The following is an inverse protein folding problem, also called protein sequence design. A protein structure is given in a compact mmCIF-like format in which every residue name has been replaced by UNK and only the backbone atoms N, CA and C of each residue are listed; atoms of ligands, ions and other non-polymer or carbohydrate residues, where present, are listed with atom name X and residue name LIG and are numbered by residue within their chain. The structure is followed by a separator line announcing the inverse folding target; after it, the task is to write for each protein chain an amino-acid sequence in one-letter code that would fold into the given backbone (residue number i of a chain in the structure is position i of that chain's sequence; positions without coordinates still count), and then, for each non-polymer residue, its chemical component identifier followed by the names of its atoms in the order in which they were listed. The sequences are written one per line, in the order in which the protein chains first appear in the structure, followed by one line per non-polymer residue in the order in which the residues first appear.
data_IF_180628665365
#
_entry.id   IF_180628665365
#
_cell.length_a   1.000
_cell.length_b   1.000
_cell.length_c   1.000
_cell.angle_alpha   90.00
_cell.angle_beta   90.00
_cell.angle_gamma   90.00
#
_symmetry.space_group_name_H-M   'P 1'
#
loop_
_entity.id
_entity.type
_entity.pdbx_description
1 polymer ?
#
# COMPACT_ATOMS: atom_id res chain seq x y z
N UNK A 1 22.86 -41.62 -37.09
CA UNK A 1 23.16 -40.09 -37.26
C UNK A 1 22.56 -39.28 -38.35
N UNK A 2 21.29 -38.60 -37.62
CA UNK A 2 21.19 -36.80 -38.09
C UNK A 2 19.86 -36.66 -37.66
N UNK A 3 19.70 -35.58 -36.62
CA UNK A 3 18.67 -35.62 -35.23
C UNK A 3 18.05 -34.43 -35.83
N UNK A 4 16.78 -34.90 -36.13
CA UNK A 4 15.74 -34.09 -36.58
C UNK A 4 15.86 -32.41 -35.53
N UNK A 5 16.48 -31.42 -36.21
CA UNK A 5 16.56 -29.86 -35.66
C UNK A 5 15.15 -29.71 -35.92
N UNK A 6 14.02 -29.76 -34.66
CA UNK A 6 12.89 -28.98 -35.02
C UNK A 6 13.21 -27.73 -34.09
N UNK A 7 13.18 -26.42 -35.09
CA UNK A 7 13.24 -25.28 -34.42
C UNK A 7 12.33 -25.11 -34.04
N UNK A 8 12.03 -24.90 -32.63
CA UNK A 8 10.81 -24.90 -31.66
C UNK A 8 11.35 -23.08 -31.00
N UNK A 9 11.72 -23.12 -31.60
CA UNK A 9 11.61 -20.62 -31.39
C UNK A 9 11.22 -20.31 -31.56
N UNK A 10 9.62 -20.43 -31.50
CA UNK A 10 8.37 -19.57 -31.06
C UNK A 10 7.47 -20.53 -30.53
N UNK A 11 7.61 -21.45 -29.90
CA UNK A 11 6.97 -21.60 -28.53
C UNK A 11 7.51 -21.80 -26.87
N UNK A 12 8.24 -20.79 -26.77
CA UNK A 12 8.43 -20.23 -25.49
C UNK A 12 7.48 -19.06 -24.82
N UNK A 13 5.91 -19.60 -25.26
CA UNK A 13 5.10 -18.67 -25.02
C UNK A 13 4.47 -19.10 -23.88
N UNK A 14 5.16 -18.46 -22.28
CA UNK A 14 4.10 -18.28 -21.58
C UNK A 14 3.64 -19.73 -20.70
N UNK A 15 4.94 -20.72 -20.28
CA UNK A 15 4.78 -20.86 -18.86
C UNK A 15 5.78 -19.78 -18.16
N UNK A 16 5.03 -19.11 -17.58
CA UNK A 16 5.49 -17.72 -16.70
C UNK A 16 4.47 -18.56 -15.31
N UNK A 17 5.47 -19.71 -14.65
CA UNK A 17 4.81 -19.97 -13.36
C UNK A 17 4.26 -18.92 -12.46
N UNK A 18 2.81 -19.09 -12.60
CA UNK A 18 2.36 -18.68 -11.79
C UNK A 18 1.89 -18.86 -10.42
N UNK A 19 2.78 -18.80 -9.71
CA UNK A 19 3.21 -19.21 -8.50
C UNK A 19 4.39 -17.91 -7.25
N UNK A 20 3.44 -17.00 -7.59
CA UNK A 20 3.55 -15.69 -7.13
C UNK A 20 2.82 -15.74 -5.88
N UNK A 21 2.51 -14.49 -5.01
CA UNK A 21 2.11 -14.58 -4.16
C UNK A 21 0.92 -14.32 -4.30
N UNK A 22 -0.49 -14.34 -4.04
CA UNK A 22 -1.98 -14.20 -4.68
C UNK A 22 -1.88 -12.74 -4.53
N UNK A 23 -1.56 -12.07 -3.51
CA UNK A 23 -1.79 -10.71 -2.58
C UNK A 23 -0.03 -9.83 -2.38
N UNK A 24 0.24 -8.90 -2.70
CA UNK A 24 1.04 -8.07 -2.25
C UNK A 24 0.76 -8.06 -0.62
N UNK A 25 -0.28 -7.12 -0.44
CA UNK A 25 -0.67 -6.81 0.82
C UNK A 25 -0.35 -8.26 1.77
N UNK A 26 -1.18 -8.93 1.57
CA UNK A 26 -1.03 -10.69 2.25
C UNK A 26 0.42 -10.60 2.67
N UNK A 27 1.65 -10.52 1.53
CA UNK A 27 3.09 -10.33 1.67
C UNK A 27 3.34 -9.32 2.87
N UNK A 28 2.97 -8.58 2.30
CA UNK A 28 3.60 -7.26 3.75
C UNK A 28 2.80 -7.79 5.11
N UNK A 29 1.53 -8.49 5.11
CA UNK A 29 0.91 -8.40 6.33
C UNK A 29 1.80 -9.70 7.43
N UNK A 30 2.36 -10.67 5.94
CA UNK A 30 3.57 -11.54 6.39
C UNK A 30 4.26 -11.67 7.41
N UNK A 31 5.18 -10.39 6.94
CA UNK A 31 6.51 -9.59 7.54
C UNK A 31 6.13 -8.96 8.44
N UNK A 32 4.87 -8.63 8.77
CA UNK A 32 4.62 -7.60 10.30
C UNK A 32 4.03 -8.60 11.28
N UNK A 33 4.04 -10.09 10.42
CA UNK A 33 3.70 -10.82 11.64
C UNK A 33 4.83 -11.89 11.63
N UNK A 34 5.99 -11.42 11.19
CA UNK A 34 7.40 -12.04 11.44
C UNK A 34 8.02 -10.68 12.35
N UNK A 35 7.54 -9.79 13.04
CA UNK A 35 8.01 -9.12 14.04
C UNK A 35 8.66 -8.11 12.67
N UNK A 36 8.68 -7.75 11.72
CA UNK A 36 9.47 -6.44 10.98
C UNK A 36 8.07 -5.48 10.52
N UNK A 37 8.53 -4.51 10.94
CA UNK A 37 8.16 -2.66 11.20
C UNK A 37 7.25 -3.08 12.30
N UNK A 38 7.26 -3.71 13.49
CA UNK A 38 6.53 -3.57 14.67
C UNK A 38 6.25 -2.22 15.45
N UNK A 39 5.21 -1.53 15.70
CA UNK A 39 5.35 0.01 16.00
C UNK A 39 5.28 0.38 15.00
N UNK A 40 4.51 0.70 14.28
CA UNK A 40 4.18 1.10 13.24
C UNK A 40 2.83 1.61 12.26
N UNK A 41 2.69 3.21 12.47
CA UNK A 41 1.52 3.23 11.44
C UNK A 41 1.87 3.37 9.60
N UNK A 42 0.61 2.34 9.46
CA UNK A 42 0.16 2.04 8.18
C UNK A 42 -0.34 2.26 7.28
N UNK A 43 -0.20 3.29 6.25
CA UNK A 43 -0.80 3.88 5.56
C UNK A 43 -1.23 3.24 4.42
N UNK A 44 -2.33 2.79 3.54
CA UNK A 44 -2.65 2.37 2.45
C UNK A 44 -3.22 3.61 1.34
N UNK A 45 -2.21 3.24 0.74
CA UNK A 45 -2.99 4.45 -1.03
C UNK A 45 -2.97 3.83 -2.10
N UNK A 46 -3.92 3.66 -2.76
CA UNK A 46 -5.40 4.15 -2.35
C UNK A 46 -5.91 3.33 -0.91
N UNK A 47 -6.90 4.23 -0.57
CA UNK A 47 -7.75 3.95 0.68
C UNK A 47 -8.50 2.76 0.96
N UNK A 48 -9.01 2.46 -0.56
CA UNK A 48 -9.84 1.51 -0.80
C UNK A 48 -8.84 0.11 -0.46
N UNK A 49 -8.25 0.00 -0.98
CA UNK A 49 -7.32 -1.07 -0.75
C UNK A 49 -6.92 -1.25 1.04
N UNK A 50 -7.33 -0.70 2.04
CA UNK A 50 -7.42 -0.50 3.32
C UNK A 50 -7.67 -1.52 4.45
N UNK A 51 -9.23 -1.62 4.02
CA UNK A 51 -10.10 -2.81 4.24
C UNK A 51 -9.25 -4.67 3.69
N UNK A 52 -8.60 -4.68 2.53
CA UNK A 52 -7.89 -5.83 2.34
C UNK A 52 -6.78 -6.17 3.15
N UNK A 53 -6.28 -4.96 3.19
CA UNK A 53 -5.22 -5.08 4.47
C UNK A 53 -5.77 -5.75 5.46
N UNK A 54 -6.81 -5.31 6.33
CA UNK A 54 -7.21 -5.24 7.22
C UNK A 54 -7.47 -6.73 8.03
N UNK A 55 -8.11 -7.14 6.61
CA UNK A 55 -8.53 -8.87 6.59
C UNK A 55 -7.18 -9.65 6.76
N UNK A 56 -5.64 -9.28 6.15
CA UNK A 56 -4.66 -10.14 6.22
C UNK A 56 -4.09 -9.91 7.33
N UNK A 57 -4.45 -8.87 7.85
CA UNK A 57 -3.96 -8.48 9.51
C UNK A 57 -4.64 -7.82 10.95
N UNK A 58 -5.76 -8.95 10.97
CA UNK A 58 -6.76 -8.69 11.74
C UNK A 58 -6.51 -7.67 12.99
N UNK A 59 -7.24 -7.75 13.81
CA UNK A 59 -7.66 -6.37 14.95
C UNK A 59 -6.44 -6.93 16.04
N UNK A 60 -6.54 -8.67 16.33
CA UNK A 60 -5.55 -8.96 17.49
C UNK A 60 -4.54 -9.18 16.52
N UNK A 61 -3.71 -9.34 16.03
CA UNK A 61 -2.54 -9.27 15.15
C UNK A 61 -2.34 -7.52 14.89
N UNK A 62 -2.97 -6.62 14.64
CA UNK A 62 -2.19 -5.73 14.57
C UNK A 62 -1.67 -4.89 15.94
N UNK A 63 -3.01 -5.09 17.35
CA UNK A 63 -2.33 -4.91 18.70
C UNK A 63 -1.37 -5.95 19.46
N UNK A 64 -1.44 -6.93 18.83
CA UNK A 64 -0.29 -7.51 19.08
C UNK A 64 0.93 -7.05 18.92
N UNK A 65 1.27 -6.72 17.81
CA UNK A 65 2.29 -6.19 16.80
C UNK A 65 2.24 -4.68 17.08
N UNK A 66 1.57 -3.79 17.45
CA UNK A 66 1.55 -2.71 17.89
C UNK A 66 1.13 -1.72 15.97
N UNK A 67 0.75 -2.04 15.45
CA UNK A 67 0.26 -1.70 13.88
C UNK A 67 -1.08 -0.97 13.91
N UNK A 68 -1.32 -0.13 13.54
CA UNK A 68 -2.58 0.66 13.30
C UNK A 68 -2.28 0.99 11.70
N UNK A 69 -3.46 0.66 11.45
CA UNK A 69 -3.93 1.04 9.41
C UNK A 69 -4.68 2.32 9.31
N UNK A 70 -4.64 2.57 8.26
CA UNK A 70 -5.40 4.24 7.53
C UNK A 70 -5.10 4.10 6.53
N UNK A 71 -6.17 4.56 5.58
CA UNK A 71 -6.65 4.97 4.30
C UNK A 71 -6.04 5.86 4.38
N UNK A 72 -5.41 6.76 3.09
CA UNK A 72 -4.69 8.08 2.82
C UNK A 72 -6.07 9.13 3.09
N UNK A 73 -6.97 8.73 2.44
CA UNK A 73 -8.03 9.75 2.64
C UNK A 73 -8.74 9.60 3.96
N UNK A 74 -9.22 8.29 4.05
CA UNK A 74 -9.99 7.82 5.26
C UNK A 74 -8.84 7.36 6.57
N UNK A 75 -9.05 8.08 7.35
CA UNK A 75 -8.29 8.15 8.65
C UNK A 75 -8.82 7.30 9.76
N UNK A 76 -9.78 6.70 8.74
CA UNK A 76 -10.81 5.50 9.96
C UNK A 76 -10.01 3.87 9.87
N UNK A 77 -10.80 2.83 11.14
CA UNK A 77 -10.38 1.74 11.14
C UNK A 77 -10.58 1.03 9.94
N UNK A 78 -9.76 0.38 9.45
CA UNK A 78 -9.57 -0.45 8.06
C UNK A 78 -11.11 -1.05 7.50
N UNK A 79 -11.42 -1.86 8.84
CA UNK A 79 -12.58 -2.62 8.62
C UNK A 79 -14.15 -1.83 8.26
N UNK A 80 -14.38 -1.10 8.78
CA UNK A 80 -15.49 0.32 7.97
C UNK A 80 -15.88 -0.02 6.53
N UNK A 81 -17.02 -0.70 6.11
CA UNK A 81 -16.62 -0.38 4.48
C UNK A 81 -16.46 1.06 4.14
N UNK A 82 -16.15 1.53 3.44
CA UNK A 82 -16.10 2.86 2.61
C UNK A 82 -17.84 2.90 1.80
N UNK A 83 -17.66 4.18 2.38
CA UNK A 83 -19.21 4.97 1.83
C UNK A 83 -18.76 5.02 0.21
N UNK A 84 -18.66 3.90 -0.86
CA UNK A 84 -18.97 4.27 -2.19
C UNK A 84 -19.36 5.73 -2.69
N UNK A 85 -20.21 6.33 -2.10
CA UNK A 85 -21.01 7.48 -2.70
C UNK A 85 -19.87 8.19 -1.82
N UNK A 86 -19.61 8.17 -0.63
CA UNK A 86 -18.89 9.38 -0.23
C UNK A 86 -17.26 9.81 -0.75
N UNK A 87 -16.78 8.20 -1.40
CA UNK A 87 -15.42 8.64 -1.38
C UNK A 87 -14.63 9.59 -2.39
N UNK A 88 -16.01 9.88 -3.41
CA UNK A 88 -15.37 11.06 -4.39
C UNK A 88 -15.10 12.74 -3.47
N UNK A 89 -16.05 12.68 -2.24
CA UNK A 89 -16.19 14.05 -1.76
C UNK A 89 -14.87 14.08 -0.59
N UNK A 90 -14.22 12.44 -0.46
CA UNK A 90 -13.07 12.28 0.57
C UNK A 90 -11.53 12.31 -0.62
N UNK A 91 -11.67 12.56 -1.72
CA UNK A 91 -10.54 12.64 -2.82
C UNK A 91 -10.79 14.17 -3.18
N UNK A 92 -11.46 15.07 -3.36
CA UNK A 92 -11.89 16.02 -3.87
C UNK A 92 -10.86 17.44 -3.11
N UNK A 93 -11.19 17.43 -2.19
CA UNK A 93 -10.39 18.63 -0.94
C UNK A 93 -8.89 18.79 -1.57
N UNK A 94 -8.66 20.02 -2.35
CA UNK A 94 -7.32 20.04 -2.15
C UNK A 94 -6.18 19.98 -1.10
N UNK A 95 -7.15 20.40 0.46
CA UNK A 95 -6.26 20.05 1.71
C UNK A 95 -5.77 18.95 1.84
N UNK A 96 -6.46 17.25 1.07
CA UNK A 96 -6.52 16.41 1.45
C UNK A 96 -4.93 15.92 1.74
N UNK A 97 -4.37 16.22 0.93
CA UNK A 97 -2.44 16.33 1.69
C UNK A 97 -2.19 16.41 2.32
N UNK A 98 -2.29 18.06 2.45
CA UNK A 98 -1.68 18.21 3.96
C UNK A 98 -2.42 17.82 5.20
N UNK A 99 -4.13 17.48 4.89
CA UNK A 99 -4.35 16.61 6.09
C UNK A 99 -3.79 15.52 6.63
N UNK A 100 -3.97 14.61 5.13
CA UNK A 100 -2.66 13.32 5.69
C UNK A 100 -1.62 13.31 6.08
N UNK A 101 -1.02 14.52 5.82
CA UNK A 101 0.32 14.56 6.51
C UNK A 101 0.33 15.49 7.78
N UNK A 102 -0.80 16.41 8.24
CA UNK A 102 -1.30 16.37 9.50
C UNK A 102 -1.44 15.20 10.59
N UNK A 103 -2.04 14.88 10.22
CA UNK A 103 -2.43 13.74 10.98
C UNK A 103 -1.39 12.38 11.10
N UNK A 104 -0.44 12.10 10.21
CA UNK A 104 0.27 11.71 10.31
C UNK A 104 1.55 12.19 11.56
N UNK A 105 1.98 13.13 11.57
CA UNK A 105 2.64 14.28 12.33
C UNK A 105 1.87 14.11 13.59
N UNK A 106 0.34 14.59 13.80
CA UNK A 106 0.01 14.22 15.19
C UNK A 106 0.66 13.32 15.96
N UNK A 107 0.13 11.79 14.95
CA UNK A 107 0.40 10.17 15.46
C UNK A 107 1.98 10.10 15.70
N UNK A 108 2.55 10.70 14.78
CA UNK A 108 3.95 10.81 14.97
C UNK A 108 4.09 11.16 16.98
N UNK A 109 3.59 11.91 17.32
CA UNK A 109 4.00 12.91 18.35
C UNK A 109 3.22 12.17 19.28
N UNK A 110 1.73 11.61 19.20
CA UNK A 110 1.04 11.33 20.12
C UNK A 110 1.40 10.08 21.10
N UNK A 111 1.43 8.86 19.91
CA UNK A 111 1.64 7.19 20.10
C UNK A 111 3.06 7.11 20.19
N UNK A 112 4.03 7.80 19.78
CA UNK A 112 5.38 7.12 19.94
C UNK A 112 5.71 6.21 18.43
N UNK A 113 4.82 6.28 17.22
CA UNK A 113 5.31 5.42 16.24
C UNK A 113 6.76 5.58 15.90
N UNK A 114 7.19 4.20 15.46
CA UNK A 114 8.24 4.49 14.97
C UNK A 114 8.94 4.34 13.62
N UNK A 115 7.91 3.69 12.95
CA UNK A 115 7.77 3.59 11.43
C UNK A 115 6.17 4.65 10.84
N UNK A 116 6.51 4.83 10.01
CA UNK A 116 5.01 4.84 9.15
C UNK A 116 5.53 4.00 7.60
N UNK A 117 4.80 3.27 7.13
CA UNK A 117 4.72 2.34 6.66
C UNK A 117 3.37 2.47 5.44
N UNK A 118 4.15 3.39 4.13
CA UNK A 118 3.52 4.39 3.52
C UNK A 118 3.18 2.76 1.91
N UNK A 119 1.77 2.01 1.98
CA UNK A 119 1.57 1.55 1.09
C UNK A 119 0.76 1.94 -0.38
N UNK A 120 1.59 1.91 -1.18
CA UNK A 120 1.00 2.04 -2.93
C UNK A 120 0.68 1.23 -3.76
N UNK A 121 -0.20 1.30 -3.84
CA UNK A 121 -1.01 -0.09 -4.92
C UNK A 121 -0.19 0.18 -6.47
N UNK A 122 0.06 -0.38 -7.27
CA UNK A 122 0.20 -0.89 -8.99
C UNK A 122 -0.14 1.00 -9.43
N UNK A 123 0.57 1.40 -10.04
CA UNK A 123 0.80 2.79 -10.41
C UNK A 123 -0.42 2.88 -12.04
N UNK A 124 -0.14 1.94 -12.39
CA UNK A 124 -1.27 1.51 -13.75
C UNK A 124 -2.81 1.31 -13.08
N UNK A 125 -2.66 0.37 -11.90
CA UNK A 125 -4.15 0.35 -11.60
C UNK A 125 -4.32 1.62 -10.95
N UNK A 126 -3.48 2.63 -10.03
CA UNK A 126 -4.07 4.26 -9.29
C UNK A 126 -4.71 4.99 -10.92
N UNK A 127 -3.46 4.65 -12.21
CA UNK A 127 -3.91 5.51 -13.35
C UNK A 127 -5.44 5.16 -13.68
N UNK A 128 -5.67 4.39 -13.48
CA UNK A 128 -6.83 3.65 -14.32
C UNK A 128 -7.86 3.72 -14.11
N UNK A 129 -8.02 3.64 -12.34
CA UNK A 129 -9.09 4.36 -10.98
C UNK A 129 -8.92 5.62 -10.49
N UNK A 130 -8.29 6.37 -11.34
CA UNK A 130 -8.03 8.01 -11.36
C UNK A 130 -8.81 8.52 -12.65
N UNK A 131 -9.85 9.89 -11.82
CA UNK A 131 -11.40 10.43 -12.35
C UNK A 131 -10.64 11.67 -11.97
N UNK A 132 -11.52 12.85 -12.82
CA UNK A 132 -11.62 13.92 -12.21
C UNK A 132 -12.37 14.40 -10.68
N UNK A 133 -13.28 13.64 -10.70
CA UNK A 133 -13.59 13.52 -8.89
C UNK A 133 -12.83 12.29 -8.16
N UNK A 134 -11.89 11.68 -8.53
CA UNK A 134 -11.21 10.86 -7.70
C UNK A 134 -9.71 11.19 -7.97
N UNK A 135 -9.14 12.54 -7.95
CA UNK A 135 -7.67 12.18 -8.77
C UNK A 135 -6.42 11.50 -8.18
N UNK A 136 -6.68 10.22 -8.18
CA UNK A 136 -5.57 9.27 -6.70
C UNK A 136 -4.33 9.46 -7.27
N UNK A 137 -3.62 9.37 -8.47
CA UNK A 137 -2.41 9.51 -8.90
C UNK A 137 -2.01 11.11 -8.42
N UNK A 138 -1.73 12.02 -8.86
CA UNK A 138 -1.06 13.26 -8.11
C UNK A 138 -1.45 13.55 -7.10
N UNK A 139 -2.36 13.28 -6.03
CA UNK A 139 -3.02 13.33 -4.85
C UNK A 139 -1.66 12.24 -3.94
N UNK A 140 -2.02 11.13 -4.19
CA UNK A 140 -0.96 9.70 -4.10
C UNK A 140 1.02 10.66 -4.32
N UNK A 141 1.04 10.98 -5.61
CA UNK A 141 2.49 11.16 -5.67
C UNK A 141 2.92 12.54 -4.87
N UNK A 142 2.17 13.22 -4.74
CA UNK A 142 1.97 14.77 -3.75
C UNK A 142 2.38 14.40 -2.10
N UNK A 143 1.63 13.31 -2.02
CA UNK A 143 1.80 12.69 -0.12
C UNK A 143 3.36 12.35 -0.57
N UNK A 144 3.22 11.55 -1.24
CA UNK A 144 4.87 10.55 -1.34
C UNK A 144 5.86 11.51 -1.30
N UNK A 145 5.71 12.54 -2.05
CA UNK A 145 6.83 13.84 -2.59
C UNK A 145 6.91 14.53 -1.12
N UNK A 146 6.12 14.75 -0.43
CA UNK A 146 5.90 15.27 0.78
C UNK A 146 7.15 14.24 2.11
N UNK A 147 6.18 12.84 2.31
CA UNK A 147 7.21 12.53 3.33
C UNK A 147 8.17 11.79 2.53
N UNK A 148 8.37 11.74 1.44
CA UNK A 148 10.30 11.67 1.23
C UNK A 148 11.32 12.80 2.03
N UNK A 149 10.35 14.14 1.68
CA UNK A 149 11.27 14.94 1.95
C UNK A 149 11.44 15.47 3.29
N UNK A 150 10.42 14.95 4.61
CA UNK A 150 10.30 15.07 5.54
C UNK A 150 10.70 14.00 6.62
N UNK A 151 10.47 12.91 6.19
CA UNK A 151 11.25 11.28 6.75
C UNK A 151 12.34 10.69 6.33
N UNK A 152 12.58 9.93 6.92
CA UNK A 152 14.34 9.58 6.31
C UNK A 152 13.47 7.76 5.97
N UNK A 153 13.60 7.60 4.80
CA UNK A 153 13.02 6.09 4.26
C UNK A 153 14.13 5.50 4.40
N UNK A 154 13.58 3.85 5.26
CA UNK A 154 14.43 2.58 5.94
C UNK A 154 14.50 1.69 5.01
N UNK A 155 13.71 1.67 4.20
CA UNK A 155 13.23 0.42 3.64
C UNK A 155 12.21 0.71 2.16
N UNK A 156 12.35 0.58 1.22
CA UNK A 156 11.49 0.09 -0.19
C UNK A 156 11.58 -1.13 -0.69
N UNK A 157 10.24 -1.75 -0.70
CA UNK A 157 10.14 -2.98 -1.17
C UNK A 157 9.32 -3.30 -2.10
N UNK A 158 9.26 -3.16 -3.45
CA UNK A 158 7.78 -4.06 -4.63
C UNK A 158 7.42 -5.42 -3.75
N UNK A 159 6.33 -6.21 -3.76
CA UNK A 159 5.13 -7.15 -3.76
C UNK A 159 4.69 -7.19 -4.61
N UNK A 160 5.31 -8.24 -5.80
CA UNK A 160 4.32 -8.04 -6.29
C UNK A 160 3.34 -9.66 -6.53
N UNK A 161 2.48 -9.46 -7.05
CA UNK A 161 0.86 -10.30 -7.18
C UNK A 161 0.27 -10.48 -8.21
N UNK A 162 -0.84 -12.17 -8.27
CA UNK A 162 -1.59 -12.13 -8.88
C UNK A 162 -2.67 -11.17 -9.17
N UNK A 163 -3.16 -10.67 -8.19
CA UNK A 163 -4.80 -9.95 -7.47
C UNK A 163 -3.75 -8.24 -7.19
N UNK A 164 -3.14 -8.41 -6.61
CA UNK A 164 -2.82 -6.87 -6.33
C UNK A 164 -1.48 -6.67 -5.91
N UNK A 165 -0.54 -6.13 -6.44
CA UNK A 165 0.78 -5.77 -6.20
C UNK A 165 0.91 -4.10 -5.82
N UNK A 166 1.75 -4.20 -4.74
CA UNK A 166 1.69 -3.22 -4.19
C UNK A 166 3.37 -2.76 -3.73
N UNK A 167 3.93 -1.50 -3.62
CA UNK A 167 5.05 -0.77 -3.37
C UNK A 167 5.10 -0.45 -1.57
N UNK A 168 5.91 -1.07 -0.82
CA UNK A 168 6.06 -0.70 0.05
C UNK A 168 7.01 0.72 0.69
N UNK A 169 7.04 1.55 0.44
CA UNK A 169 7.92 2.08 1.20
C UNK A 169 8.03 2.95 2.92
N UNK A 170 8.97 2.48 4.34
CA UNK A 170 8.98 2.69 5.15
C UNK A 170 10.09 3.59 5.68
N UNK A 171 9.14 4.45 6.32
CA UNK A 171 9.98 5.47 6.56
C UNK A 171 9.91 5.69 8.43
N UNK A 172 11.17 6.07 8.72
CA UNK A 172 11.72 6.67 10.52
C UNK A 172 10.65 7.68 10.92
N UNK A 173 9.94 7.31 11.87
CA UNK A 173 8.92 8.95 12.48
C UNK A 173 10.29 8.97 13.59
N UNK A 174 10.36 10.48 13.85
CA UNK A 174 11.36 10.39 14.91
C UNK A 174 10.76 11.16 16.14
#
# INVERSE_FOLDING_TARGET
TLTILFVLNGLQVWFYDFRGPTSGLRTFAKEIREDKYQNSLVLVAPDVLSMTFGYYLPKEEREKHKVIIRGFTRWEDPFTPPNMYSMPAQWQPTSVVEECEKRIDDEAKSTGWKYLAFVEANQDWVRATTTKDMPRSFRIAALKQKLQSKYREVSKKFYPAALEDVTVTVYELK
#
